data_IF_388291911170
#
_entry.id   IF_388291911170
#
_cell.length_a   1.000
_cell.length_b   1.000
_cell.length_c   1.000
_cell.angle_alpha   90.00
_cell.angle_beta   90.00
_cell.angle_gamma   90.00
#
_symmetry.space_group_name_H-M   'P 1'
#
loop_
_entity.id
_entity.type
_entity.pdbx_description
1 polymer ?
#
# COMPACT_ATOMS: atom_id res chain seq x y z
N UNK A 1 -24.75 60.37 8.63
CA UNK A 1 -25.42 58.96 8.31
C UNK A 1 -26.34 59.08 7.67
N UNK A 2 -26.40 58.63 6.04
CA UNK A 2 -25.76 57.51 5.36
C UNK A 2 -25.77 56.14 5.35
N UNK A 3 -26.71 55.82 4.84
CA UNK A 3 -27.03 54.54 3.85
C UNK A 3 -27.50 53.29 4.38
N UNK A 4 -28.54 53.08 5.02
CA UNK A 4 -28.87 51.75 5.36
C UNK A 4 -30.43 51.52 5.55
N UNK A 5 -30.80 52.22 5.13
CA UNK A 5 -32.61 52.63 4.76
C UNK A 5 -33.10 52.42 3.22
N UNK A 6 -32.29 52.18 2.39
CA UNK A 6 -32.57 51.73 1.16
C UNK A 6 -32.49 50.63 0.19
N UNK A 7 -32.79 49.66 1.08
CA UNK A 7 -32.62 48.14 0.64
C UNK A 7 -34.16 47.21 1.03
N UNK A 8 -34.63 47.66 1.46
CA UNK A 8 -35.66 46.85 2.14
C UNK A 8 -37.17 47.26 1.49
N UNK A 9 -37.65 47.14 -0.18
CA UNK A 9 -39.33 47.29 -0.40
C UNK A 9 -38.64 46.27 -2.15
N UNK A 10 -38.87 45.99 -2.77
CA UNK A 10 -40.75 45.38 -2.92
C UNK A 10 -40.77 44.13 -3.36
N UNK A 11 -42.01 43.59 -3.12
CA UNK A 11 -42.73 42.45 -3.80
C UNK A 11 -42.26 41.15 -4.05
N UNK A 12 -42.64 40.09 -3.73
CA UNK A 12 -43.94 39.70 -3.89
C UNK A 12 -44.60 39.68 -5.26
N UNK A 13 -44.33 38.41 -6.26
CA UNK A 13 -45.38 38.19 -7.02
C UNK A 13 -45.82 36.49 -6.80
N UNK A 14 -46.89 35.76 -6.87
CA UNK A 14 -47.45 35.17 -6.81
C UNK A 14 -47.28 33.74 -7.77
N UNK A 15 -46.87 32.58 -7.70
CA UNK A 15 -47.85 31.45 -7.70
C UNK A 15 -47.05 30.40 -7.53
N UNK A 16 -48.03 29.05 -7.07
CA UNK A 16 -47.84 27.85 -6.59
C UNK A 16 -48.24 27.55 -8.52
N UNK A 17 -47.47 26.82 -8.59
CA UNK A 17 -47.90 25.20 -9.45
C UNK A 17 -46.98 25.11 -10.66
N UNK A 18 -45.91 24.29 -10.26
CA UNK A 18 -46.04 22.57 -11.34
C UNK A 18 -44.87 21.92 -11.04
N UNK A 19 -45.16 20.58 -10.25
CA UNK A 19 -44.38 19.55 -9.68
C UNK A 19 -43.25 19.76 -10.89
N UNK A 20 -41.67 19.59 -9.82
CA UNK A 20 -40.88 18.34 -10.98
C UNK A 20 -39.74 18.14 -9.53
N UNK A 21 -40.38 17.40 -8.69
CA UNK A 21 -39.17 17.03 -6.97
C UNK A 21 -38.37 16.68 -8.14
N UNK A 22 -36.97 17.43 -8.63
CA UNK A 22 -35.48 16.96 -8.36
C UNK A 22 -35.20 17.04 -7.13
N UNK A 23 -35.22 15.54 -6.84
CA UNK A 23 -34.36 14.71 -6.36
C UNK A 23 -33.33 14.63 -6.79
N UNK A 24 -32.42 15.48 -6.54
CA UNK A 24 -30.97 15.65 -6.38
C UNK A 24 -30.47 14.46 -5.40
N UNK A 25 -30.88 13.61 -6.17
CA UNK A 25 -29.69 12.51 -5.14
C UNK A 25 -28.52 12.81 -5.72
N UNK A 26 -28.10 13.17 -4.19
CA UNK A 26 -26.55 13.26 -3.87
C UNK A 26 -26.19 11.53 -4.05
N UNK A 27 -25.47 11.45 -5.46
CA UNK A 27 -24.97 10.21 -5.17
C UNK A 27 -23.64 10.35 -3.99
N UNK A 28 -23.98 9.78 -2.52
CA UNK A 28 -22.99 9.27 -1.78
C UNK A 28 -22.33 8.67 -2.28
N UNK A 29 -20.82 9.17 -2.94
CA UNK A 29 -19.54 8.56 -3.75
C UNK A 29 -19.13 7.37 -2.54
N UNK A 30 -19.41 6.30 -2.81
CA UNK A 30 -19.39 5.23 -1.86
C UNK A 30 -17.98 5.08 -0.96
N UNK A 31 -17.88 5.44 0.13
CA UNK A 31 -16.20 5.73 0.56
C UNK A 31 -15.36 4.15 -0.02
N UNK A 32 -14.68 4.50 -0.96
CA UNK A 32 -13.61 3.84 -1.60
C UNK A 32 -12.80 2.63 -0.42
N UNK A 33 -13.01 3.09 0.65
CA UNK A 33 -12.55 2.20 1.76
C UNK A 33 -13.43 1.15 2.69
N UNK A 34 -14.86 1.11 2.48
CA UNK A 34 -16.19 0.71 2.46
C UNK A 34 -16.06 -0.08 1.75
N UNK A 35 -15.96 -0.20 0.22
CA UNK A 35 -16.25 -0.98 -0.62
C UNK A 35 -14.82 -2.17 -0.66
N UNK A 36 -13.60 -1.50 -0.12
CA UNK A 36 -12.97 -2.66 0.09
C UNK A 36 -12.88 -3.76 0.91
N UNK A 37 -13.35 -3.04 2.20
CA UNK A 37 -13.42 -3.75 3.34
C UNK A 37 -14.69 -5.06 3.40
N UNK A 38 -15.67 -4.04 2.31
CA UNK A 38 -16.20 -5.45 2.08
C UNK A 38 -16.46 -6.44 1.13
N UNK A 39 -16.15 -5.85 0.11
CA UNK A 39 -15.00 -7.03 -0.98
C UNK A 39 -14.02 -7.95 -0.62
N UNK A 40 -13.20 -7.26 0.60
CA UNK A 40 -12.60 -8.37 1.26
C UNK A 40 -13.11 -9.05 2.29
N UNK A 41 -14.34 -8.90 3.13
CA UNK A 41 -15.24 -9.91 3.60
C UNK A 41 -16.10 -10.86 2.81
N UNK A 42 -16.31 -10.67 1.57
CA UNK A 42 -17.03 -11.04 0.82
C UNK A 42 -16.57 -11.86 -0.09
N UNK A 43 -14.75 -12.10 0.02
CA UNK A 43 -14.21 -12.64 -0.95
C UNK A 43 -14.34 -14.41 -0.91
N UNK A 44 -13.95 -14.64 -2.17
CA UNK A 44 -13.95 -16.47 -2.27
C UNK A 44 -13.08 -17.20 -1.20
N UNK A 45 -13.11 -18.06 -0.85
CA UNK A 45 -11.86 -19.40 -0.16
C UNK A 45 -10.78 -18.56 -0.68
N UNK A 46 -9.42 -18.44 -0.19
CA UNK A 46 -8.14 -18.96 -0.43
C UNK A 46 -7.95 -19.66 -1.33
N UNK A 47 -7.07 -19.03 -2.76
CA UNK A 47 -6.82 -19.96 -3.73
C UNK A 47 -5.68 -20.04 -3.58
N UNK A 48 -4.73 -19.84 -2.51
CA UNK A 48 -3.32 -19.96 -2.03
C UNK A 48 -2.48 -21.24 -2.29
N UNK A 49 -3.59 -22.33 -2.12
CA UNK A 49 -2.86 -23.97 -2.71
C UNK A 49 -2.92 -24.47 -4.27
N UNK A 50 -3.74 -23.39 -5.17
CA UNK A 50 -4.04 -23.40 -6.14
C UNK A 50 -2.54 -22.96 -6.68
N UNK A 51 -2.26 -21.25 -6.13
CA UNK A 51 -1.29 -20.82 -6.23
C UNK A 51 0.27 -21.14 -6.34
N UNK A 52 0.44 -21.93 -5.02
CA UNK A 52 1.54 -22.59 -5.21
C UNK A 52 1.39 -23.84 -6.16
N UNK A 53 0.56 -24.70 -6.20
CA UNK A 53 0.77 -25.51 -6.84
C UNK A 53 1.14 -25.30 -8.67
N UNK A 54 0.54 -23.99 -9.18
CA UNK A 54 1.12 -23.51 -10.46
C UNK A 54 2.23 -22.93 -9.85
N UNK A 55 2.71 -22.82 -8.97
CA UNK A 55 4.14 -22.35 -9.39
C UNK A 55 5.08 -23.42 -8.94
N UNK A 56 5.04 -24.46 -8.40
CA UNK A 56 5.72 -25.75 -8.30
C UNK A 56 5.53 -26.49 -9.54
N UNK A 57 4.40 -26.80 -10.11
CA UNK A 57 4.15 -26.86 -11.58
C UNK A 57 5.15 -26.33 -12.62
N UNK A 58 5.45 -24.68 -12.66
CA UNK A 58 6.18 -23.85 -13.52
C UNK A 58 7.69 -23.99 -13.19
N UNK A 59 7.87 -24.39 -11.84
CA UNK A 59 9.10 -24.99 -11.46
C UNK A 59 10.10 -26.05 -12.04
N UNK A 60 8.81 -27.42 -11.88
CA UNK A 60 8.97 -28.78 -12.33
C UNK A 60 9.24 -28.41 -14.07
N UNK A 61 8.74 -27.29 -14.77
CA UNK A 61 8.93 -27.66 -16.24
C UNK A 61 10.27 -27.24 -16.52
N UNK A 62 10.06 -25.89 -15.68
CA UNK A 62 11.45 -25.00 -15.39
C UNK A 62 12.63 -25.97 -16.28
N UNK A 63 12.82 -27.12 -14.86
CA UNK A 63 14.14 -27.81 -14.95
C UNK A 63 13.89 -29.04 -15.64
N UNK A 64 12.95 -29.64 -16.31
CA UNK A 64 12.75 -30.43 -16.98
C UNK A 64 13.27 -29.76 -18.67
N UNK A 65 12.55 -28.39 -18.94
CA UNK A 65 13.43 -27.86 -20.36
C UNK A 65 15.25 -27.47 -20.16
N UNK A 66 15.96 -27.24 -19.06
CA UNK A 66 16.97 -26.79 -18.81
C UNK A 66 17.79 -28.05 -18.60
N UNK A 67 17.65 -28.67 -17.98
CA UNK A 67 18.55 -29.72 -17.40
C UNK A 67 18.95 -30.97 -18.77
N UNK A 68 20.12 -30.94 -19.01
CA UNK A 68 20.50 -31.56 -19.74
C UNK A 68 19.88 -33.26 -19.43
N UNK A 69 19.44 -34.41 -21.06
CA UNK A 69 18.92 -35.28 -21.05
C UNK A 69 20.21 -36.28 -21.21
N UNK A 70 20.49 -37.21 -20.27
CA UNK A 70 21.43 -38.43 -20.72
C UNK A 70 21.29 -38.84 -21.96
N UNK A 71 22.12 -39.34 -23.18
CA UNK A 71 21.36 -39.81 -24.40
C UNK A 71 21.29 -38.75 -25.46
N UNK A 72 21.10 -37.80 -25.62
CA UNK A 72 20.43 -36.71 -26.36
C UNK A 72 21.43 -35.57 -26.50
N UNK A 73 21.36 -35.63 -27.85
CA UNK A 73 21.70 -34.18 -28.36
C UNK A 73 21.23 -32.88 -27.53
N UNK A 74 22.15 -32.00 -26.79
CA UNK A 74 21.54 -30.76 -26.40
C UNK A 74 20.74 -29.82 -27.83
N UNK A 75 20.03 -29.15 -27.05
CA UNK A 75 19.48 -27.78 -27.88
C UNK A 75 20.83 -27.01 -28.24
N UNK A 76 20.40 -25.96 -29.26
CA UNK A 76 22.17 -25.02 -29.61
C UNK A 76 21.69 -24.05 -27.97
N UNK A 77 23.22 -23.03 -27.66
CA UNK A 77 22.92 -22.21 -26.67
C UNK A 77 21.69 -21.57 -26.50
N UNK A 78 21.64 -20.68 -28.24
CA UNK A 78 20.63 -19.82 -28.06
C UNK A 78 19.03 -20.15 -27.71
N UNK A 79 18.48 -21.64 -28.03
CA UNK A 79 17.63 -22.20 -28.07
C UNK A 79 17.91 -22.10 -26.10
N UNK A 80 18.24 -22.86 -25.36
CA UNK A 80 19.00 -22.97 -24.10
C UNK A 80 18.65 -21.55 -23.34
N UNK A 81 19.17 -20.34 -23.85
CA UNK A 81 19.24 -18.83 -23.23
C UNK A 81 17.58 -18.21 -23.70
N UNK A 82 17.04 -18.53 -24.76
CA UNK A 82 15.45 -18.52 -24.90
C UNK A 82 14.33 -18.80 -24.23
N UNK A 83 14.81 -20.05 -23.44
CA UNK A 83 13.90 -21.25 -23.16
C UNK A 83 14.27 -21.00 -21.67
N UNK A 84 15.57 -20.36 -20.99
CA UNK A 84 15.32 -20.22 -19.73
C UNK A 84 15.38 -18.64 -19.44
N UNK A 85 15.43 -17.45 -20.26
CA UNK A 85 14.61 -16.64 -20.27
C UNK A 85 13.20 -16.10 -20.26
N UNK A 86 12.58 -17.24 -20.78
CA UNK A 86 10.50 -16.93 -20.54
C UNK A 86 10.75 -18.03 -19.42
N UNK A 87 11.22 -18.96 -19.02
CA UNK A 87 10.85 -19.90 -17.79
C UNK A 87 11.40 -19.17 -16.43
N UNK A 88 12.26 -18.51 -16.54
CA UNK A 88 12.43 -17.49 -15.39
C UNK A 88 11.00 -16.61 -15.40
N UNK A 89 10.85 -15.70 -16.27
CA UNK A 89 9.77 -14.79 -16.50
C UNK A 89 8.33 -15.57 -15.95
N UNK A 90 8.62 -16.79 -16.26
CA UNK A 90 6.66 -17.43 -15.88
C UNK A 90 7.07 -17.82 -14.50
N UNK A 91 8.20 -17.93 -13.94
CA UNK A 91 8.85 -18.78 -12.30
C UNK A 91 7.91 -16.99 -11.45
N UNK A 92 8.44 -16.28 -12.19
CA UNK A 92 8.35 -14.81 -11.23
C UNK A 92 6.99 -14.46 -11.17
N UNK A 93 6.55 -14.74 -12.51
CA UNK A 93 4.77 -14.39 -12.53
C UNK A 93 4.42 -15.31 -10.89
N UNK A 94 4.23 -16.63 -11.46
CA UNK A 94 4.07 -17.33 -10.34
C UNK A 94 4.23 -17.42 -9.37
N UNK A 95 5.37 -16.81 -8.64
CA UNK A 95 5.79 -16.26 -7.56
C UNK A 95 4.89 -15.18 -6.99
N UNK A 96 5.06 -14.01 -8.11
CA UNK A 96 4.12 -13.01 -7.69
C UNK A 96 2.69 -13.06 -7.52
N UNK A 97 1.95 -14.15 -8.05
CA UNK A 97 0.80 -14.68 -7.76
C UNK A 97 0.64 -14.92 -6.31
N UNK A 98 1.55 -16.21 -5.94
CA UNK A 98 1.46 -16.68 -4.25
C UNK A 98 1.19 -15.27 -3.17
N UNK A 99 2.62 -14.24 -4.27
CA UNK A 99 2.69 -13.03 -2.96
C UNK A 99 1.67 -12.43 -3.04
N UNK A 100 1.19 -12.09 -3.91
CA UNK A 100 -0.23 -11.50 -4.32
C UNK A 100 -1.46 -12.03 -3.26
N UNK A 101 -1.07 -13.17 -3.26
CA UNK A 101 -2.35 -13.98 -2.77
C UNK A 101 -2.14 -14.25 -0.91
N UNK A 102 -0.74 -13.95 -0.42
CA UNK A 102 -0.83 -14.10 0.95
C UNK A 102 -0.81 -12.84 1.36
N UNK A 103 -0.50 -11.52 0.59
CA UNK A 103 -1.06 -9.84 1.07
C UNK A 103 -2.76 -10.35 1.25
N UNK A 104 -2.99 -10.59 -0.11
CA UNK A 104 -4.79 -10.67 0.10
C UNK A 104 -5.20 -11.56 1.58
N UNK A 105 -4.83 -12.60 1.45
CA UNK A 105 -4.92 -12.99 2.96
C UNK A 105 -4.64 -12.44 4.00
N UNK A 106 -3.57 -11.65 4.00
CA UNK A 106 -3.37 -10.78 5.51
C UNK A 106 -4.20 -9.74 5.49
N UNK A 107 -4.53 -9.15 4.65
CA UNK A 107 -5.57 -8.27 4.04
C UNK A 107 -7.27 -8.48 4.77
N UNK A 108 -7.57 -9.00 4.62
CA UNK A 108 -8.56 -10.25 4.68
C UNK A 108 -8.60 -10.71 5.98
N UNK A 109 -7.51 -10.96 6.88
CA UNK A 109 -7.17 -11.50 8.22
C UNK A 109 -7.86 -10.38 9.15
N UNK A 110 -6.94 -9.50 8.63
CA UNK A 110 -6.73 -7.89 9.53
C UNK A 110 -8.59 -7.32 9.47
N UNK A 111 -9.29 -7.44 8.74
CA UNK A 111 -10.52 -7.13 8.18
C UNK A 111 -11.45 -8.07 9.43
N UNK A 112 -11.11 -9.24 9.19
CA UNK A 112 -11.79 -10.38 10.39
C UNK A 112 -11.76 -10.36 10.93
N UNK A 113 -10.57 -10.17 12.15
CA UNK A 113 -9.61 -10.14 13.36
C UNK A 113 -9.29 -8.79 13.62
N UNK A 114 -9.68 -7.63 13.64
CA UNK A 114 -10.34 -6.37 14.10
C UNK A 114 -9.04 -5.96 15.24
N UNK A 115 -9.90 -6.66 16.30
CA UNK A 115 -9.36 -6.35 17.46
C UNK A 115 -7.81 -6.49 17.75
N UNK A 116 -7.67 -7.54 17.49
CA UNK A 116 -5.98 -8.28 17.40
C UNK A 116 -5.47 -7.82 16.37
N UNK A 117 -5.74 -7.12 14.99
CA UNK A 117 -5.08 -6.39 13.97
C UNK A 117 -5.10 -5.04 14.66
N UNK A 118 -5.70 -4.34 15.55
CA UNK A 118 -5.59 -3.02 15.91
C UNK A 118 -4.73 -3.09 17.55
N UNK A 119 -4.41 -4.21 18.01
CA UNK A 119 -3.88 -4.30 19.47
C UNK A 119 -1.94 -4.30 18.83
N UNK A 120 -1.71 -5.60 17.91
CA UNK A 120 -0.55 -5.36 16.79
C UNK A 120 -0.29 -4.28 16.26
N UNK A 121 -0.61 -3.43 15.54
CA UNK A 121 -0.80 -2.39 15.03
C UNK A 121 -0.18 -1.08 16.37
N UNK A 122 -0.58 -0.90 17.79
CA UNK A 122 -0.54 -0.17 18.61
C UNK A 122 0.82 -1.03 19.49
N UNK A 123 1.13 -1.95 18.87
CA UNK A 123 2.39 -2.46 19.79
C UNK A 123 3.42 -2.09 18.61
N UNK A 124 3.45 -1.87 17.06
CA UNK A 124 4.28 -1.77 16.57
C UNK A 124 4.57 -0.30 15.98
N UNK A 125 3.66 0.73 16.35
CA UNK A 125 3.67 2.17 16.64
C UNK A 125 4.15 2.01 18.21
N UNK A 126 4.40 1.85 19.20
CA UNK A 126 5.17 1.94 19.85
C UNK A 126 6.50 1.55 20.15
N UNK A 127 6.73 0.74 19.27
CA UNK A 127 8.13 0.28 19.23
C UNK A 127 8.84 1.12 18.09
N UNK A 128 8.02 1.40 17.27
CA UNK A 128 8.67 2.73 16.35
C UNK A 128 8.74 4.24 17.11
N UNK A 129 7.80 4.49 17.70
CA UNK A 129 8.30 5.80 18.91
C UNK A 129 9.51 5.53 19.58
N UNK A 130 9.49 4.50 20.44
CA UNK A 130 10.64 4.10 20.94
C UNK A 130 11.79 4.76 20.08
N UNK A 131 11.99 3.77 19.11
CA UNK A 131 13.13 4.07 18.03
C UNK A 131 13.38 5.48 17.20
N UNK A 132 12.13 6.17 17.56
CA UNK A 132 11.92 7.68 17.22
C UNK A 132 12.67 8.53 17.91
N UNK A 133 12.63 8.71 19.35
CA UNK A 133 12.71 8.59 20.88
C UNK A 133 14.15 8.59 20.78
N UNK A 134 14.87 7.20 20.87
CA UNK A 134 16.34 7.09 20.62
C UNK A 134 16.96 7.70 19.36
N UNK A 135 16.90 7.87 17.92
CA UNK A 135 17.24 8.87 17.14
C UNK A 135 17.22 9.70 17.50
N UNK A 136 16.03 11.06 17.79
CA UNK A 136 16.43 11.97 18.21
C UNK A 136 17.36 12.54 19.51
N UNK A 137 17.31 11.23 20.70
CA UNK A 137 18.37 11.61 21.54
C UNK A 137 20.12 11.76 20.64
N UNK A 138 20.15 10.87 19.72
CA UNK A 138 21.08 10.79 19.22
C UNK A 138 21.69 11.85 18.62
N UNK A 139 20.82 12.09 17.98
CA UNK A 139 20.98 13.98 17.03
C UNK A 139 21.03 14.71 18.11
N UNK A 140 20.33 14.98 18.96
CA UNK A 140 20.68 16.14 20.31
C UNK A 140 21.95 15.39 20.52
N UNK A 141 22.26 14.72 21.30
CA UNK A 141 23.89 14.86 21.38
C UNK A 141 24.64 14.89 20.40
N UNK A 142 24.85 14.91 19.29
CA UNK A 142 25.70 14.97 17.98
C UNK A 142 25.48 16.65 17.74
N UNK A 143 24.09 17.18 18.41
CA UNK A 143 23.86 18.83 17.86
C UNK A 143 24.94 19.24 19.19
N UNK A 144 25.03 19.07 20.22
CA UNK A 144 25.59 19.51 21.38
C UNK A 144 26.79 19.32 21.17
N UNK A 145 27.09 18.37 20.92
CA UNK A 145 28.57 18.22 20.08
C UNK A 145 29.38 18.92 19.20
N UNK A 146 28.53 19.47 18.60
CA UNK A 146 29.19 19.97 17.30
C UNK A 146 28.67 21.50 17.92
N UNK A 147 28.03 21.73 18.98
CA UNK A 147 28.28 23.22 19.10
C UNK A 147 29.39 23.75 20.29
N UNK A 148 29.92 22.68 21.17
CA UNK A 148 30.80 22.62 22.04
C UNK A 148 32.06 22.97 21.25
N UNK A 149 32.03 22.31 20.19
CA UNK A 149 33.51 22.24 19.12
C UNK A 149 33.44 23.69 18.52
N UNK A 150 32.21 23.85 18.12
CA UNK A 150 32.39 25.41 17.14
C UNK A 150 32.13 26.72 18.48
N UNK A 151 32.05 26.53 20.01
CA UNK A 151 32.48 27.06 20.64
C UNK A 151 33.94 27.52 21.25
N UNK A 152 34.75 26.40 21.48
CA UNK A 152 35.67 25.99 21.32
C UNK A 152 36.77 26.68 20.75
N UNK A 153 36.37 26.84 19.09
CA UNK A 153 36.99 27.24 18.07
C UNK A 153 36.71 28.42 18.13
N UNK A 154 35.92 29.52 18.40
CA UNK A 154 35.40 30.65 18.51
C UNK A 154 36.32 31.61 19.88
N UNK A 155 36.66 30.63 21.09
CA UNK A 155 37.19 31.46 21.99
C UNK A 155 38.99 31.20 21.63
N UNK A 156 39.32 29.87 20.93
CA UNK A 156 40.84 30.01 20.56
C UNK A 156 41.59 31.19 19.58
N UNK A 157 40.29 31.73 18.92
CA UNK A 157 40.72 32.45 17.67
C UNK A 157 40.70 34.29 18.46
N UNK A 158 40.38 34.48 20.08
CA UNK A 158 40.72 35.65 20.71
C UNK A 158 42.23 36.09 21.00
N UNK A 159 43.11 35.49 20.76
CA UNK A 159 44.54 35.66 20.91
C UNK A 159 45.17 35.74 19.68
#
# INVERSE_FOLDING_TARGET
MSTLEALLEDDEDESQQRGRSQQTQAEEKPDPLANIVHDLRAASKSQLGDKINKLMMTFVQFLELNNAIPGRTGPTPEHIKETAEFGIKDLLFAATDVSAEFVRIGAQFQVENHDDASDKRIEELDSTIKQQEEKLEQVSQALLDLKRRHESLLDENIY
#
